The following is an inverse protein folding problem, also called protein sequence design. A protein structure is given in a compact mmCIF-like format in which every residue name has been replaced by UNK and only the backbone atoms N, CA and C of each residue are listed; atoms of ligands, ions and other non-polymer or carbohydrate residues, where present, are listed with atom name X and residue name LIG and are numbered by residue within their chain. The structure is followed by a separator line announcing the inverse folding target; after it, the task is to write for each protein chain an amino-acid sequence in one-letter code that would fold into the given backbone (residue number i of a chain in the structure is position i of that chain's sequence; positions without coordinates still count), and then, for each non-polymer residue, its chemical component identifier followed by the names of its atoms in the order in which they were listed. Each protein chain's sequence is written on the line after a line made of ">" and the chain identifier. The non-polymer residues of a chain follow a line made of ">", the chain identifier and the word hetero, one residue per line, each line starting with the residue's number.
data_IF_040788004079
#
_entry.id   IF_040788004079
#
_cell.length_a   1.000
_cell.length_b   1.000
_cell.length_c   1.000
_cell.angle_alpha   90.00
_cell.angle_beta   90.00
_cell.angle_gamma   90.00
#
_symmetry.space_group_name_H-M   'P 1'
#
loop_
_entity.id
_entity.type
_entity.pdbx_description
1 polymer ?
#
# COMPACT_ATOMS: atom_id res chain seq x y z
N UNK A 1 -14.30 -3.56 30.14
CA UNK A 1 -14.17 -3.57 28.64
C UNK A 1 -15.61 -4.98 28.75
N UNK A 2 -16.52 -4.69 27.97
CA UNK A 2 -17.61 -4.89 27.37
C UNK A 2 -17.27 -5.94 26.51
N UNK A 3 -17.75 -7.24 26.57
CA UNK A 3 -17.62 -8.61 25.28
C UNK A 3 -18.64 -8.68 24.65
N UNK A 4 -18.99 -8.66 23.24
CA UNK A 4 -19.98 -8.86 22.83
C UNK A 4 -20.00 -10.40 21.88
N UNK A 5 -20.47 -11.03 21.93
CA UNK A 5 -20.70 -12.52 21.05
C UNK A 5 -21.07 -12.25 19.62
N UNK A 6 -20.32 -12.07 18.71
CA UNK A 6 -20.54 -12.46 17.20
C UNK A 6 -20.36 -13.56 17.30
N UNK A 7 -21.92 -14.00 15.88
CA UNK A 7 -22.12 -14.73 15.72
C UNK A 7 -21.75 -15.03 13.94
N UNK A 8 -21.10 -15.68 13.43
CA UNK A 8 -20.42 -14.78 11.95
C UNK A 8 -20.69 -16.69 11.40
N UNK A 9 -21.27 -16.79 10.18
CA UNK A 9 -21.54 -17.38 8.91
C UNK A 9 -20.02 -17.44 8.23
N UNK A 10 -18.88 -18.42 8.57
CA UNK A 10 -17.63 -18.41 7.57
C UNK A 10 -17.41 -19.15 6.33
N UNK A 11 -17.00 -19.42 5.66
CA UNK A 11 -16.76 -20.70 4.90
C UNK A 11 -15.74 -21.65 5.85
N UNK A 12 -16.05 -22.72 5.55
CA UNK A 12 -15.27 -23.85 6.05
C UNK A 12 -13.73 -24.03 5.70
N UNK A 13 -13.02 -23.10 4.82
CA UNK A 13 -11.49 -23.08 4.53
C UNK A 13 -10.95 -22.18 5.45
N UNK A 14 -11.70 -21.02 5.77
CA UNK A 14 -11.45 -19.83 6.74
C UNK A 14 -11.28 -20.19 7.71
N UNK A 15 -12.29 -20.68 8.13
CA UNK A 15 -12.51 -21.73 9.64
C UNK A 15 -10.79 -22.26 10.13
N UNK A 16 -10.73 -23.26 8.95
CA UNK A 16 -9.59 -23.91 9.02
C UNK A 16 -8.36 -23.38 9.32
N UNK A 17 -7.78 -22.10 8.18
CA UNK A 17 -6.80 -21.23 8.41
C UNK A 17 -6.90 -20.61 9.82
N UNK A 18 -8.20 -20.39 10.53
CA UNK A 18 -7.82 -19.42 11.62
C UNK A 18 -7.69 -20.60 12.45
N UNK A 19 -8.40 -21.82 12.58
CA UNK A 19 -7.69 -23.12 13.40
C UNK A 19 -6.35 -23.09 13.24
N UNK A 20 -5.60 -23.34 12.74
CA UNK A 20 -4.21 -23.42 12.41
C UNK A 20 -3.25 -22.34 12.85
N UNK A 21 -3.76 -21.66 12.60
CA UNK A 21 -3.21 -20.19 12.69
C UNK A 21 -3.28 -19.78 14.43
N UNK A 22 -4.33 -20.40 15.02
CA UNK A 22 -4.36 -20.29 16.46
C UNK A 22 -3.70 -21.18 17.08
N UNK A 23 -3.75 -22.51 16.82
CA UNK A 23 -2.52 -23.43 17.52
C UNK A 23 -1.21 -23.47 17.57
N UNK A 24 -1.04 -22.73 16.39
CA UNK A 24 0.51 -22.53 15.80
C UNK A 24 0.82 -21.13 16.85
N UNK A 25 0.14 -20.20 17.24
CA UNK A 25 0.38 -19.45 18.45
C UNK A 25 0.12 -19.21 19.88
N UNK A 26 -0.83 -20.50 19.88
CA UNK A 26 -1.38 -20.72 21.03
C UNK A 26 -2.29 -19.88 22.03
N UNK A 27 -3.29 -19.47 20.87
CA UNK A 27 -4.08 -18.40 20.82
C UNK A 27 -5.57 -19.00 20.99
N UNK A 28 -6.70 -18.72 21.52
CA UNK A 28 -7.97 -19.05 21.27
C UNK A 28 -8.19 -18.60 20.12
N UNK A 29 -9.48 -19.39 19.32
CA UNK A 29 -9.77 -18.69 17.85
C UNK A 29 -10.44 -17.46 18.12
N UNK A 30 -11.14 -17.11 19.01
CA UNK A 30 -11.80 -15.73 19.85
C UNK A 30 -10.87 -14.80 19.49
N UNK A 31 -9.57 -14.97 19.88
CA UNK A 31 -8.81 -14.28 20.55
C UNK A 31 -7.48 -13.47 19.21
N UNK A 32 -7.72 -14.76 18.41
CA UNK A 32 -7.23 -14.81 16.92
C UNK A 32 -8.38 -14.17 15.86
N UNK A 33 -9.28 -14.18 15.58
CA UNK A 33 -10.49 -14.11 15.19
C UNK A 33 -11.09 -12.55 14.80
N UNK A 34 -10.34 -12.06 16.79
CA UNK A 34 -10.40 -10.17 17.25
C UNK A 34 -9.39 -9.80 16.63
N UNK A 35 -7.95 -10.27 16.26
CA UNK A 35 -6.69 -9.59 16.22
C UNK A 35 -7.07 -9.51 14.35
N UNK A 36 -7.59 -10.63 13.89
CA UNK A 36 -7.70 -10.58 12.05
C UNK A 36 -8.74 -8.93 11.92
N UNK A 37 -9.80 -9.38 12.73
CA UNK A 37 -10.64 -8.29 12.10
C UNK A 37 -10.30 -6.90 12.83
N UNK A 38 -9.64 -6.40 13.95
CA UNK A 38 -8.87 -5.52 14.25
C UNK A 38 -7.94 -4.99 13.23
N UNK A 39 -7.44 -5.76 12.60
CA UNK A 39 -6.24 -5.48 11.59
C UNK A 39 -6.87 -5.55 10.13
N UNK A 40 -7.98 -5.77 9.79
CA UNK A 40 -8.73 -5.49 8.55
C UNK A 40 -9.57 -4.17 9.11
N UNK A 41 -10.17 -4.01 9.96
CA UNK A 41 -10.64 -2.88 10.27
C UNK A 41 -9.37 -1.49 10.02
N UNK A 42 -8.59 -2.03 10.63
CA UNK A 42 -7.31 -1.12 10.35
C UNK A 42 -6.99 -0.73 8.83
N UNK A 43 -6.79 -1.31 8.40
CA UNK A 43 -6.28 -1.82 6.83
C UNK A 43 -7.67 -1.31 5.84
N UNK A 44 -8.83 -1.32 6.45
CA UNK A 44 -10.25 -0.54 6.01
C UNK A 44 -10.32 0.86 5.57
N UNK A 45 -9.47 1.23 7.33
CA UNK A 45 -9.53 2.63 7.49
C UNK A 45 -8.15 3.02 7.05
N UNK A 46 -7.26 2.22 6.84
CA UNK A 46 -6.02 2.88 6.21
C UNK A 46 -6.05 2.42 4.25
N UNK A 47 -7.39 2.43 3.62
CA UNK A 47 -7.40 2.75 2.27
C UNK A 47 -6.62 4.10 1.96
N UNK A 48 -5.37 3.29 1.42
CA UNK A 48 -3.88 4.20 0.85
C UNK A 48 -5.02 5.67 0.32
N UNK A 49 -4.87 6.57 1.75
CA UNK A 49 -4.91 7.70 1.87
C UNK A 49 -3.78 8.26 0.55
N UNK A 50 -4.11 9.39 0.01
CA UNK A 50 -3.55 10.00 -1.30
C UNK A 50 -1.83 10.55 -0.21
N UNK A 51 -2.33 10.91 0.81
CA UNK A 51 -1.01 11.28 1.94
C UNK A 51 -0.19 10.53 2.18
N UNK A 52 -0.20 9.01 1.78
CA UNK A 52 0.67 7.73 2.28
C UNK A 52 1.78 6.93 0.93
N UNK A 53 1.22 7.87 -0.21
CA UNK A 53 2.14 7.47 -1.38
C UNK A 53 3.48 8.58 -0.83
N UNK A 54 4.57 7.84 -0.72
CA UNK A 54 5.83 8.34 -0.22
C UNK A 54 6.15 9.05 -1.85
N UNK A 55 5.88 9.89 -2.36
CA UNK A 55 5.97 10.88 -3.20
C UNK A 55 7.80 11.43 -3.01
N UNK A 56 8.51 10.06 -2.90
CA UNK A 56 9.81 10.67 -2.78
C UNK A 56 9.95 12.59 -3.39
N UNK A 57 10.20 13.33 -3.25
CA UNK A 57 9.92 14.34 -3.36
C UNK A 57 10.60 15.35 -4.82
N UNK A 58 10.96 14.53 -5.55
CA UNK A 58 11.06 14.80 -6.70
C UNK A 58 10.08 15.38 -7.79
N UNK A 59 9.67 16.67 -7.80
CA UNK A 59 9.41 17.18 -8.38
C UNK A 59 9.90 17.32 -10.22
N UNK A 60 9.14 16.20 -10.97
CA UNK A 60 9.61 16.71 -12.43
C UNK A 60 9.29 18.36 -12.41
N UNK A 61 10.31 18.80 -11.83
CA UNK A 61 9.92 20.32 -12.61
C UNK A 61 9.86 20.12 -14.34
N UNK A 62 8.88 21.03 -14.76
CA UNK A 62 7.81 20.91 -15.83
C UNK A 62 8.55 21.87 -16.74
N UNK A 63 10.10 21.23 -17.10
CA UNK A 63 10.76 22.15 -17.87
C UNK A 63 10.00 22.04 -19.08
N UNK A 64 9.73 23.59 -19.60
CA UNK A 64 9.44 23.75 -21.09
C UNK A 64 10.03 23.51 -22.23
N UNK A 65 9.37 23.16 -23.14
CA UNK A 65 9.92 22.44 -24.48
C UNK A 65 10.74 23.82 -24.58
N UNK A 66 12.18 23.04 -25.07
CA UNK A 66 12.99 24.28 -25.63
C UNK A 66 13.05 24.61 -26.66
N UNK A 67 13.60 26.37 -26.51
CA UNK A 67 13.03 27.23 -27.58
C UNK A 67 14.38 26.87 -28.68
N UNK A 68 13.75 27.11 -30.21
CA UNK A 68 14.55 27.07 -31.41
C UNK A 68 15.78 27.37 -31.30
N UNK A 69 15.75 28.23 -30.79
CA UNK A 69 17.28 28.74 -30.65
C UNK A 69 18.49 27.59 -29.20
N UNK A 70 17.59 27.60 -28.59
CA UNK A 70 18.22 26.57 -27.61
C UNK A 70 18.49 25.04 -28.36
N UNK A 71 17.56 24.72 -29.29
CA UNK A 71 17.55 23.30 -30.13
C UNK A 71 19.05 23.61 -31.14
N UNK A 72 18.87 24.66 -31.25
CA UNK A 72 20.10 25.08 -32.65
C UNK A 72 21.53 25.15 -31.83
N UNK A 73 21.70 25.34 -30.86
CA UNK A 73 23.24 25.96 -29.87
C UNK A 73 23.36 24.14 -29.62
N UNK A 74 22.57 23.14 -29.47
CA UNK A 74 22.73 21.70 -28.96
C UNK A 74 22.78 21.37 -29.97
N UNK A 75 22.52 21.81 -31.40
CA UNK A 75 22.75 20.94 -32.58
C UNK A 75 24.26 21.32 -33.07
N UNK A 76 24.57 22.34 -32.62
CA UNK A 76 26.20 23.12 -32.97
C UNK A 76 27.05 22.31 -32.25
N UNK A 77 26.50 22.10 -30.79
CA UNK A 77 27.61 21.29 -29.50
C UNK A 77 27.86 19.57 -30.49
N UNK A 78 26.54 19.66 -30.78
CA UNK A 78 26.85 17.78 -30.80
C UNK A 78 27.16 17.67 -32.21
N UNK A 79 27.11 18.32 -33.15
CA UNK A 79 27.76 18.50 -34.37
C UNK A 79 29.88 18.52 -34.50
N UNK A 80 30.47 18.84 -32.85
CA UNK A 80 30.98 19.25 -32.97
C UNK A 80 31.98 18.07 -32.27
N UNK A 81 30.89 17.40 -31.45
CA UNK A 81 31.52 15.85 -30.91
C UNK A 81 31.17 14.58 -31.86
N UNK A 82 31.37 15.06 -33.10
CA UNK A 82 31.35 13.96 -34.33
C UNK A 82 32.46 14.31 -35.08
#
# INVERSE_FOLDING_TARGET
>A
METAVLNVKISSELKEQVRSYAELHGETLGAVTEQFLRMAFESLDAGVKEDDIDNQHTEEEGVQPLNAKEIKALRKLLKKRK
#
